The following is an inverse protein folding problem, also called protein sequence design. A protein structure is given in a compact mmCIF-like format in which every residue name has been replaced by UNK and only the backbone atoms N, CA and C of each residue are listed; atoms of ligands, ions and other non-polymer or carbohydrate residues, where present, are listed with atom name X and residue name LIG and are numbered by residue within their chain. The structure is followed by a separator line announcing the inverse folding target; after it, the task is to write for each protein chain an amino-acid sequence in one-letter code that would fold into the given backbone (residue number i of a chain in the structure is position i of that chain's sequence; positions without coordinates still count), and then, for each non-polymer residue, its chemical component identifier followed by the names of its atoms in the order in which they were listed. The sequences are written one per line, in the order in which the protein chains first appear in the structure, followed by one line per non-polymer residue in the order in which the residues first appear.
data_IF_039988688651
#
_entry.id   IF_039988688651
#
_cell.length_a   1.000
_cell.length_b   1.000
_cell.length_c   1.000
_cell.angle_alpha   90.00
_cell.angle_beta   90.00
_cell.angle_gamma   90.00
#
_symmetry.space_group_name_H-M   'P 1'
#
loop_
_entity.id
_entity.type
_entity.pdbx_description
1 polymer ?
#
# COMPACT_ATOMS: atom_id res chain seq x y z
N UNK A 1 18.10 13.44 9.63
CA UNK A 1 16.66 13.19 10.17
C UNK A 1 16.48 14.30 10.92
N UNK A 2 15.01 14.97 10.31
CA UNK A 2 14.50 15.90 11.58
C UNK A 2 13.62 15.29 12.38
N UNK A 3 13.67 15.79 13.50
CA UNK A 3 12.65 14.96 14.80
C UNK A 3 11.34 15.55 14.75
N UNK A 4 10.86 15.79 13.32
CA UNK A 4 9.51 16.29 12.55
C UNK A 4 9.26 15.50 11.72
N UNK A 5 9.84 14.30 11.41
CA UNK A 5 9.42 13.50 10.50
C UNK A 5 8.59 12.11 11.29
N UNK A 6 7.24 12.00 9.98
CA UNK A 6 6.30 10.98 10.62
C UNK A 6 6.96 9.64 11.30
N UNK A 7 6.87 8.66 11.76
CA UNK A 7 7.17 7.70 11.77
C UNK A 7 7.21 7.08 10.64
N UNK A 8 8.41 5.98 10.79
CA UNK A 8 8.43 5.65 9.05
C UNK A 8 7.82 4.25 9.06
N UNK A 9 7.50 3.59 8.01
CA UNK A 9 6.77 2.73 7.82
C UNK A 9 7.06 1.65 8.67
N UNK A 10 8.46 1.25 8.87
CA UNK A 10 9.19 0.29 9.85
C UNK A 10 8.61 0.15 11.29
N UNK A 11 8.42 1.42 11.50
CA UNK A 11 7.65 1.61 13.15
C UNK A 11 6.22 1.52 13.51
N UNK A 12 5.78 1.74 12.23
CA UNK A 12 4.44 1.44 12.27
C UNK A 12 3.99 0.36 12.06
N UNK A 13 4.39 -0.67 11.30
CA UNK A 13 4.69 -2.31 11.10
C UNK A 13 4.54 -2.62 12.44
N UNK A 14 6.14 -2.31 13.04
CA UNK A 14 5.96 -3.06 14.09
C UNK A 14 4.75 -3.09 15.36
N UNK A 15 4.12 -2.14 15.43
CA UNK A 15 2.93 -2.21 16.13
C UNK A 15 1.99 -3.21 15.95
N UNK A 16 1.77 -3.61 14.81
CA UNK A 16 0.97 -5.45 15.05
C UNK A 16 1.77 -6.19 14.49
N UNK A 17 2.98 -6.43 14.58
CA UNK A 17 3.87 -7.79 14.21
C UNK A 17 3.83 -8.46 15.26
N UNK A 18 3.33 -9.98 15.26
CA UNK A 18 3.68 -10.80 16.28
C UNK A 18 5.05 -10.90 17.20
N UNK A 19 4.94 -11.09 18.77
CA UNK A 19 6.35 -11.58 18.93
C UNK A 19 6.79 -12.68 18.27
N UNK A 20 8.74 -12.28 17.96
CA UNK A 20 9.04 -13.44 17.36
C UNK A 20 9.00 -13.53 15.58
N UNK A 21 8.33 -11.98 15.40
CA UNK A 21 8.33 -12.06 13.73
C UNK A 21 9.23 -10.89 13.44
N UNK A 22 10.09 -10.90 12.29
CA UNK A 22 10.68 -9.65 12.11
C UNK A 22 10.57 -8.87 10.81
N UNK A 23 10.20 -7.75 11.32
CA UNK A 23 10.10 -6.82 10.26
C UNK A 23 11.13 -6.83 9.55
N UNK A 24 11.08 -7.64 8.23
CA UNK A 24 12.37 -7.42 6.86
C UNK A 24 12.84 -6.10 6.48
N UNK A 25 11.02 -5.37 5.31
CA UNK A 25 10.97 -3.90 5.25
C UNK A 25 9.64 -3.92 5.40
N UNK A 26 9.39 -1.96 5.18
CA UNK A 26 7.90 -1.83 5.10
C UNK A 26 8.29 -0.54 4.47
N UNK A 27 6.89 -0.29 3.23
CA UNK A 27 7.23 0.94 2.85
C UNK A 27 5.42 1.47 2.66
N UNK A 28 5.63 2.85 2.13
CA UNK A 28 3.82 3.57 2.21
C UNK A 28 3.50 3.09 0.85
N UNK A 29 2.08 2.70 0.71
CA UNK A 29 1.76 2.71 -0.93
C UNK A 29 0.46 2.56 -0.40
N UNK A 30 0.06 4.03 -0.82
CA UNK A 30 -1.37 4.33 -0.71
C UNK A 30 -2.49 4.17 -2.17
N UNK A 31 -2.08 3.98 -3.39
CA UNK A 31 -3.04 3.61 -4.24
C UNK A 31 -2.62 2.42 -4.96
N UNK A 32 -3.41 1.14 -5.19
CA UNK A 32 -2.99 0.16 -5.79
C UNK A 32 -4.12 0.06 -6.94
N UNK A 33 -4.15 -0.68 -7.52
CA UNK A 33 -4.85 -0.90 -8.93
C UNK A 33 -4.99 -2.60 -9.76
N UNK A 34 -5.90 -3.18 -10.10
CA UNK A 34 -5.91 -4.64 -10.82
C UNK A 34 -5.54 -4.35 -12.18
N UNK A 35 -4.35 -5.20 -12.35
CA UNK A 35 -4.32 -6.17 -13.60
C UNK A 35 -4.20 -7.49 -13.68
N UNK A 36 -5.71 -7.77 -13.72
CA UNK A 36 -6.00 -9.71 -13.15
C UNK A 36 -7.18 -9.61 -14.24
N UNK A 37 -6.80 -11.11 -15.55
CA UNK A 37 -7.58 -11.22 -16.23
C UNK A 37 -8.98 -10.89 -15.68
N UNK A 38 -9.67 -10.60 -17.28
CA UNK A 38 -11.55 -10.58 -16.61
C UNK A 38 -11.78 -9.44 -15.51
N UNK A 39 -10.95 -8.68 -15.00
CA UNK A 39 -11.12 -7.46 -14.50
C UNK A 39 -10.53 -6.54 -14.75
N UNK A 40 -11.50 -5.37 -14.37
CA UNK A 40 -11.05 -3.89 -14.55
C UNK A 40 -10.19 -3.34 -13.58
N UNK A 41 -9.34 -2.34 -13.54
CA UNK A 41 -8.34 -1.60 -12.77
C UNK A 41 -8.99 -1.53 -11.29
N UNK A 42 -10.55 -1.46 -11.24
CA UNK A 42 -11.05 -2.13 -9.95
C UNK A 42 -11.23 -3.10 -9.08
N UNK A 43 -10.89 -3.73 -9.75
CA UNK A 43 -11.04 -5.17 -9.22
C UNK A 43 -12.63 -5.74 -9.76
N UNK A 44 -13.16 -5.26 -10.62
CA UNK A 44 -14.78 -5.44 -11.10
C UNK A 44 -14.70 -6.21 -12.16
N UNK A 45 -15.75 -6.79 -12.26
CA UNK A 45 -15.82 -8.19 -13.83
C UNK A 45 -15.88 -6.97 -14.80
N UNK A 46 -14.87 -6.93 -15.91
CA UNK A 46 -15.08 -6.19 -16.96
C UNK A 46 -16.51 -6.35 -17.40
N UNK A 47 -17.81 -4.86 -17.82
CA UNK A 47 -18.76 -5.17 -18.97
C UNK A 47 -18.51 -5.66 -20.11
N UNK A 48 -18.86 -6.76 -20.62
CA UNK A 48 -18.48 -7.20 -22.25
C UNK A 48 -17.54 -8.00 -22.15
N UNK A 49 -16.94 -8.77 -21.23
CA UNK A 49 -16.22 -10.46 -21.31
C UNK A 49 -17.32 -11.31 -21.12
N UNK A 50 -18.58 -11.11 -21.40
CA UNK A 50 -19.54 -12.02 -21.61
C UNK A 50 -20.01 -12.11 -23.24
N UNK A 51 -19.56 -12.03 -23.63
CA UNK A 51 -20.33 -12.64 -25.75
C UNK A 51 -18.84 -13.36 -26.59
N UNK A 52 -18.51 -14.31 -26.73
CA UNK A 52 -18.07 -14.86 -27.68
C UNK A 52 -17.03 -16.07 -27.84
N UNK A 53 -17.87 -17.24 -27.84
CA UNK A 53 -17.76 -18.44 -28.90
C UNK A 53 -16.09 -19.00 -28.03
N UNK A 54 -16.53 -20.43 -26.95
CA UNK A 54 -16.04 -21.63 -27.32
C UNK A 54 -16.00 -21.86 -28.63
N UNK A 55 -15.45 -22.12 -29.54
CA UNK A 55 -14.85 -22.01 -30.92
C UNK A 55 -13.94 -21.97 -31.67
N UNK A 56 -13.32 -22.41 -31.82
CA UNK A 56 -11.79 -23.01 -32.51
C UNK A 56 -10.32 -22.72 -32.24
N UNK A 57 -9.69 -23.94 -31.98
CA UNK A 57 -8.08 -23.97 -31.95
C UNK A 57 -7.13 -23.26 -31.00
N UNK A 58 -6.41 -24.30 -30.68
CA UNK A 58 -5.68 -25.38 -31.17
C UNK A 58 -4.19 -25.32 -30.91
N UNK A 59 -3.55 -26.49 -30.35
CA UNK A 59 -1.84 -26.75 -29.76
C UNK A 59 -0.78 -25.90 -30.29
N UNK A 60 -0.14 -24.94 -29.17
CA UNK A 60 0.64 -24.20 -29.62
C UNK A 60 1.52 -23.43 -28.34
N UNK A 61 2.36 -24.17 -27.42
CA UNK A 61 3.19 -23.37 -26.49
C UNK A 61 4.03 -21.77 -27.01
N UNK A 62 3.21 -21.43 -26.42
CA UNK A 62 4.49 -19.67 -26.59
C UNK A 62 3.83 -18.93 -24.82
N UNK A 63 4.89 -18.51 -24.06
CA UNK A 63 5.12 -17.77 -23.69
C UNK A 63 5.04 -16.43 -24.07
N UNK A 64 3.90 -15.23 -23.80
CA UNK A 64 3.76 -13.91 -24.36
C UNK A 64 2.35 -13.32 -24.18
N UNK A 65 1.89 -12.76 -23.35
CA UNK A 65 2.29 -11.37 -22.70
C UNK A 65 1.80 -11.26 -21.50
N UNK A 66 2.59 -10.95 -20.40
CA UNK A 66 2.07 -10.08 -19.69
C UNK A 66 2.66 -9.26 -19.45
N UNK A 67 1.52 -7.43 -19.05
CA UNK A 67 1.66 -6.47 -19.84
C UNK A 67 1.48 -5.68 -20.53
N UNK A 68 -0.40 -5.96 -20.81
CA UNK A 68 -1.09 -4.36 -21.62
C UNK A 68 -1.84 -4.18 -19.95
N UNK A 69 -1.59 -3.24 -19.93
CA UNK A 69 -2.24 -2.22 -18.66
C UNK A 69 -3.41 -1.28 -19.70
N UNK A 70 -4.16 -2.02 -20.76
CA UNK A 70 -4.83 -1.59 -22.04
C UNK A 70 -6.02 -1.44 -21.24
N UNK A 71 -6.01 -0.11 -20.22
CA UNK A 71 -6.99 0.37 -19.56
C UNK A 71 -6.99 1.88 -19.05
N UNK A 72 -5.51 1.98 -18.33
CA UNK A 72 -5.18 3.55 -17.74
C UNK A 72 -5.46 4.74 -18.71
N UNK A 73 -6.75 4.96 -19.23
CA UNK A 73 -6.75 6.60 -19.61
C UNK A 73 -6.06 7.81 -18.93
N UNK A 74 -5.17 7.95 -18.93
CA UNK A 74 -4.66 9.46 -18.46
C UNK A 74 -5.65 10.49 -19.64
N UNK A 75 -6.47 10.21 -18.64
CA UNK A 75 -7.38 11.93 -19.26
C UNK A 75 -5.89 13.25 -19.16
N UNK A 76 -5.61 13.53 -20.24
CA UNK A 76 -5.22 14.68 -20.16
C UNK A 76 -5.62 16.25 -19.81
N UNK A 77 -6.70 15.95 -19.18
CA UNK A 77 -7.08 17.29 -17.91
C UNK A 77 -7.47 16.50 -16.25
N UNK A 78 -7.15 14.98 -16.02
CA UNK A 78 -7.21 14.83 -15.36
C UNK A 78 -6.15 14.24 -13.90
N UNK A 79 -5.93 14.45 -13.30
CA UNK A 79 -5.06 14.69 -12.46
C UNK A 79 -4.95 12.92 -11.61
N UNK A 80 -4.45 12.05 -12.92
CA UNK A 80 -4.48 10.27 -12.15
C UNK A 80 -2.71 9.96 -11.93
N UNK A 81 -2.62 10.31 -10.29
CA UNK A 81 -1.47 9.79 -10.10
C UNK A 81 -1.49 8.30 -10.44
N UNK A 82 0.15 7.42 -10.91
CA UNK A 82 0.73 6.02 -11.20
C UNK A 82 0.45 5.89 -9.87
N UNK A 83 0.31 4.41 -9.95
CA UNK A 83 -0.26 3.41 -9.03
C UNK A 83 0.78 3.28 -8.14
N UNK A 84 0.94 2.84 -6.73
CA UNK A 84 2.54 2.66 -6.18
C UNK A 84 2.29 1.18 -5.81
N UNK A 85 1.24 0.53 -6.54
CA UNK A 85 1.06 -1.34 -5.98
C UNK A 85 0.30 -1.75 -7.37
N UNK A 86 0.35 -2.48 -8.16
CA UNK A 86 -0.40 -3.44 -9.11
C UNK A 86 -0.52 -4.72 -8.68
N UNK A 87 -1.65 -5.28 -8.63
CA UNK A 87 -1.98 -6.60 -8.13
C UNK A 87 -2.21 -7.38 -9.74
N UNK A 88 -1.91 -8.07 -10.03
CA UNK A 88 -1.64 -9.39 -10.96
C UNK A 88 -2.07 -10.54 -10.89
N UNK A 89 -2.73 -11.13 -11.83
CA UNK A 89 -2.91 -12.77 -11.98
C UNK A 89 -4.08 -12.96 -13.02
N UNK A 90 -3.96 -14.31 -13.84
CA UNK A 90 -4.36 -15.24 -14.24
C UNK A 90 -6.13 -14.94 -14.41
N UNK A 91 -6.61 -14.57 -13.23
CA UNK A 91 -7.99 -14.65 -13.03
C UNK A 91 -8.82 -14.13 -11.76
N UNK A 92 -10.31 -14.23 -11.59
CA UNK A 92 -10.41 -13.34 -10.28
C UNK A 92 -10.47 -14.23 -8.91
N UNK A 93 -9.98 -15.80 -9.16
CA UNK A 93 -9.68 -16.55 -8.07
C UNK A 93 -8.40 -16.59 -7.93
N UNK A 94 -7.31 -15.59 -8.42
CA UNK A 94 -6.06 -15.99 -7.74
C UNK A 94 -5.89 -15.31 -6.83
N UNK A 95 -4.55 -16.04 -5.86
CA UNK A 95 -4.38 -15.92 -4.53
C UNK A 95 -4.33 -13.98 -4.63
N UNK A 96 -3.48 -13.74 -5.23
CA UNK A 96 -3.03 -12.03 -5.09
C UNK A 96 -4.84 -10.88 -4.71
N UNK A 97 -5.88 -11.12 -6.23
CA UNK A 97 -6.85 -10.86 -6.17
C UNK A 97 -7.71 -11.06 -4.64
N UNK A 98 -7.58 -12.24 -4.13
CA UNK A 98 -8.50 -12.77 -2.69
C UNK A 98 -7.96 -12.25 -1.58
N UNK A 99 -6.57 -12.02 -1.84
CA UNK A 99 -6.28 -11.66 -0.43
C UNK A 99 -6.18 -9.64 -0.06
N UNK A 100 -6.26 -9.59 -1.48
CA UNK A 100 -6.74 -7.38 -1.36
C UNK A 100 -7.96 -7.32 -2.08
N UNK A 101 -9.05 -7.95 -2.46
CA UNK A 101 -10.40 -7.45 -2.68
C UNK A 101 -10.88 -6.75 -1.64
N UNK A 102 -11.09 -7.21 -0.51
CA UNK A 102 -11.88 -6.01 0.64
C UNK A 102 -10.63 -4.81 0.97
N UNK A 103 -9.57 -5.18 0.88
CA UNK A 103 -8.91 -3.50 1.01
C UNK A 103 -9.47 -2.33 0.03
N UNK A 104 -9.99 -1.66 0.56
CA UNK A 104 -9.84 -0.09 -0.44
C UNK A 104 -8.77 0.53 -1.38
N UNK A 105 -8.81 0.20 -2.54
CA UNK A 105 -7.92 0.56 -3.89
C UNK A 105 -7.24 1.87 -3.00
N UNK A 106 -7.79 2.95 -2.70
CA UNK A 106 -7.16 3.89 -2.30
C UNK A 106 -7.42 4.17 -0.64
N UNK A 107 -5.97 4.12 0.10
CA UNK A 107 -6.20 4.32 1.32
C UNK A 107 -6.67 5.64 1.76
N UNK A 108 -7.63 5.76 2.89
CA UNK A 108 -8.10 6.68 3.52
C UNK A 108 -7.14 8.10 3.81
N UNK A 109 -5.89 7.65 4.40
CA UNK A 109 -5.16 8.14 4.64
C UNK A 109 -3.72 7.64 3.77
N UNK A 110 -3.08 8.80 3.82
CA UNK A 110 -1.28 8.30 3.57
C UNK A 110 -0.40 7.48 3.92
N UNK A 111 -1.05 7.07 4.75
CA UNK A 111 -0.46 5.47 5.65
C UNK A 111 -0.76 4.15 5.59
N UNK A 112 -1.26 3.84 4.71
CA UNK A 112 -1.21 2.17 4.11
C UNK A 112 0.44 2.10 3.95
N UNK A 113 0.97 1.24 5.50
CA UNK A 113 2.00 0.71 4.71
C UNK A 113 1.86 -0.90 4.46
N UNK A 114 2.47 -1.06 3.41
CA UNK A 114 3.15 -2.48 2.90
C UNK A 114 4.32 -3.02 3.53
N UNK A 115 4.35 -3.82 4.75
CA UNK A 115 5.71 -4.74 5.08
C UNK A 115 5.45 -5.91 5.35
N UNK A 116 7.05 -6.27 4.59
CA UNK A 116 7.38 -8.15 4.38
C UNK A 116 8.25 -8.11 5.73
N UNK A 117 7.77 -9.28 6.68
CA UNK A 117 7.94 -9.86 7.56
C UNK A 117 8.79 -11.45 7.67
N UNK A 118 9.30 -11.76 8.48
CA UNK A 118 10.04 -13.18 8.83
C UNK A 118 8.62 -14.25 8.35
N UNK A 119 7.61 -13.66 8.39
CA UNK A 119 6.23 -14.74 8.13
C UNK A 119 5.47 -14.18 7.10
N UNK A 120 5.01 -12.71 6.94
CA UNK A 120 4.37 -13.05 5.79
C UNK A 120 4.52 -11.34 5.29
N UNK A 121 3.55 -11.47 4.00
CA UNK A 121 3.46 -10.14 3.78
C UNK A 121 2.07 -8.94 4.66
N UNK A 122 2.08 -7.80 5.22
CA UNK A 122 1.12 -7.19 5.54
C UNK A 122 0.53 -5.81 5.03
N UNK A 123 -0.42 -5.78 4.96
CA UNK A 123 -1.24 -4.55 4.54
C UNK A 123 -1.56 -3.94 5.40
N UNK A 124 -1.20 -2.60 6.28
CA UNK A 124 -1.50 -2.07 7.31
C UNK A 124 -2.27 -0.49 7.06
N UNK A 125 -3.10 -0.33 7.78
CA UNK A 125 -4.04 0.92 8.00
C UNK A 125 -4.44 1.23 8.86
N UNK A 126 -4.63 2.98 8.99
CA UNK A 126 -4.53 3.53 10.32
C UNK A 126 -5.76 3.31 10.88
N UNK A 127 -6.28 2.71 11.83
CA UNK A 127 -7.05 2.52 13.04
C UNK A 127 -8.40 3.83 13.11
N UNK A 128 -9.30 4.14 12.14
CA UNK A 128 -10.23 5.58 13.00
C UNK A 128 -11.04 4.79 13.92
N UNK A 129 -10.87 5.21 15.62
CA UNK A 129 -11.87 5.20 16.24
C UNK A 129 -13.36 5.92 15.66
N UNK A 130 -14.43 4.99 15.40
CA UNK A 130 -15.31 5.67 14.99
C UNK A 130 -15.74 7.40 16.05
N UNK A 131 -15.62 7.98 15.69
CA UNK A 131 -16.11 9.11 16.17
C UNK A 131 -18.09 9.00 16.19
N UNK A 132 -17.74 9.01 17.61
CA UNK A 132 -18.99 8.92 18.27
C UNK A 132 -20.24 9.95 17.34
N UNK A 133 -21.14 9.20 16.79
CA UNK A 133 -22.35 10.33 16.03
C UNK A 133 -22.27 11.44 16.72
N UNK A 134 -22.03 12.60 15.56
CA UNK A 134 -22.45 14.12 16.50
C UNK A 134 -24.05 13.92 16.18
N UNK A 135 -24.41 13.93 17.47
CA UNK A 135 -25.95 14.47 18.00
C UNK A 135 -25.93 16.01 17.62
N UNK A 136 -26.42 16.20 16.85
CA UNK A 136 -26.98 17.65 16.27
C UNK A 136 -27.43 18.18 17.39
N UNK A 137 -26.09 19.39 17.86
CA UNK A 137 -26.52 20.51 18.66
C UNK A 137 -26.26 21.46 17.79
N UNK A 138 -27.35 21.75 17.14
CA UNK A 138 -27.96 23.33 16.44
C UNK A 138 -28.39 24.03 18.08
N UNK A 139 -27.40 24.37 18.96
CA UNK A 139 -27.50 25.42 20.00
C UNK A 139 -25.86 25.50 21.15
N UNK A 140 -25.19 26.58 20.50
CA UNK A 140 -24.73 27.69 21.38
C UNK A 140 -23.41 27.73 20.37
N UNK A 141 -23.73 29.24 20.26
CA UNK A 141 -22.73 30.38 20.19
C UNK A 141 -22.54 30.57 21.76
N UNK A 142 -21.18 30.88 22.27
CA UNK A 142 -20.88 31.54 23.36
C UNK A 142 -20.74 30.63 24.58
N UNK A 143 -19.51 30.14 25.09
CA UNK A 143 -19.07 29.62 26.37
C UNK A 143 -17.87 29.97 26.02
N UNK A 144 -16.29 31.01 26.02
CA UNK A 144 -15.67 31.16 26.86
C UNK A 144 -14.50 30.83 26.77
N UNK A 145 -13.24 31.11 26.31
CA UNK A 145 -12.23 32.35 26.45
C UNK A 145 -11.99 31.86 27.99
N UNK A 146 -11.12 31.34 28.53
CA UNK A 146 -9.94 31.50 29.44
C UNK A 146 -10.29 30.14 30.51
N UNK A 147 -9.11 29.20 30.34
CA UNK A 147 -8.33 28.33 31.14
C UNK A 147 -7.20 28.04 30.50
N UNK A 148 -6.18 28.51 30.46
CA UNK A 148 -4.57 27.99 30.47
C UNK A 148 -3.51 29.53 30.73
N UNK A 149 -3.12 29.73 31.95
CA UNK A 149 -2.05 30.82 31.68
C UNK A 149 -1.00 29.06 32.99
N UNK A 150 0.07 29.87 32.12
CA UNK A 150 1.19 29.71 33.29
C UNK A 150 2.02 28.90 32.94
N UNK A 151 3.03 27.83 32.21
CA UNK A 151 4.00 29.14 32.55
C UNK A 151 5.09 29.56 30.67
N UNK A 152 4.55 30.52 29.95
CA UNK A 152 5.76 31.20 29.35
C UNK A 152 7.14 31.89 30.54
N UNK A 153 7.83 30.59 30.88
CA UNK A 153 9.54 31.02 31.45
C UNK A 153 10.19 30.16 30.60
N UNK A 154 11.05 30.75 29.64
CA UNK A 154 12.61 30.12 29.29
C UNK A 154 12.42 29.45 28.13
N UNK A 155 12.19 29.99 27.03
CA UNK A 155 11.85 29.46 25.61
C UNK A 155 13.53 29.32 25.21
N UNK A 156 13.94 27.81 26.01
CA UNK A 156 15.16 27.15 25.52
C UNK A 156 14.39 25.39 24.90
N UNK A 157 13.14 25.35 24.95
CA UNK A 157 12.81 24.13 23.99
C UNK A 157 12.34 24.07 22.69
N UNK A 158 13.80 23.95 21.71
CA UNK A 158 13.73 23.60 20.23
C UNK A 158 13.04 22.58 19.71
N UNK A 159 11.66 23.46 19.30
CA UNK A 159 10.22 22.61 18.54
C UNK A 159 11.29 22.07 17.26
N UNK A 160 10.89 20.90 16.74
CA UNK A 160 11.21 20.35 15.80
C UNK A 160 9.99 19.74 15.04
N UNK A 161 9.12 21.00 14.05
CA UNK A 161 8.19 21.01 13.36
C UNK A 161 6.82 20.68 14.58
N UNK A 162 6.14 19.74 13.81
CA UNK A 162 4.90 19.72 15.22
C UNK A 162 4.97 19.05 16.21
N UNK A 163 6.69 18.95 16.29
CA UNK A 163 6.80 18.01 17.61
C UNK A 163 7.19 18.88 18.46
N UNK A 164 6.89 19.09 19.72
CA UNK A 164 7.52 19.99 21.33
C UNK A 164 8.87 18.96 21.67
N UNK A 165 10.13 18.84 21.99
CA UNK A 165 11.01 18.49 22.57
C UNK A 165 10.52 18.03 23.81
N UNK A 166 10.90 16.38 24.14
CA UNK A 166 9.75 16.32 24.75
C UNK A 166 8.77 15.56 25.19
N UNK A 167 8.06 15.65 23.75
CA UNK A 167 6.55 15.15 23.67
C UNK A 167 6.79 13.58 22.94
N UNK A 168 6.36 12.54 23.08
CA UNK A 168 6.44 11.19 22.56
C UNK A 168 5.96 11.89 21.21
N UNK A 169 6.63 10.90 19.93
CA UNK A 169 6.15 11.06 18.85
C UNK A 169 5.03 10.09 18.62
N UNK A 170 3.87 10.51 18.42
CA UNK A 170 2.81 9.67 18.44
C UNK A 170 2.53 8.89 17.08
N UNK A 171 2.46 7.70 17.24
CA UNK A 171 2.18 6.82 16.30
C UNK A 171 0.89 6.58 16.01
N UNK A 172 0.03 6.58 14.62
CA UNK A 172 -1.25 6.33 15.04
C UNK A 172 -1.33 4.90 14.64
N UNK A 173 -2.47 4.56 15.33
CA UNK A 173 -2.38 3.01 15.76
C UNK A 173 -2.77 2.32 14.65
N UNK A 174 -2.35 1.05 14.68
CA UNK A 174 -2.58 0.46 12.86
C UNK A 174 -2.89 -1.09 13.35
N UNK A 175 -4.20 -1.33 11.83
CA UNK A 175 -4.39 -1.97 11.68
C UNK A 175 -4.03 -3.15 10.73
N UNK A 176 -4.46 -4.24 10.50
CA UNK A 176 -4.01 -5.53 9.76
C UNK A 176 -5.39 -5.18 8.00
N UNK A 177 -4.96 -4.66 7.21
CA UNK A 177 -6.25 -4.45 6.39
C UNK A 177 -6.27 -6.33 5.43
N UNK A 178 -5.04 -6.66 5.22
CA UNK A 178 -4.50 -7.65 4.64
C UNK A 178 -3.58 -8.82 5.11
N UNK A 179 -3.10 -10.13 4.78
CA UNK A 179 -1.94 -10.57 5.21
C UNK A 179 -2.05 -11.54 3.86
N UNK A 180 -0.79 -12.09 3.49
CA UNK A 180 -0.61 -13.15 2.76
C UNK A 180 0.39 -13.90 3.47
N UNK A 181 0.43 -15.52 3.60
CA UNK A 181 1.43 -16.15 4.79
C UNK A 181 3.14 -16.41 3.45
N UNK A 182 3.76 -16.14 4.22
CA UNK A 182 5.23 -16.14 3.61
C UNK A 182 5.29 -17.98 3.23
N UNK A 183 4.60 -19.21 3.45
CA UNK A 183 4.38 -20.26 2.45
C UNK A 183 3.57 -20.16 1.34
N UNK A 184 2.97 -19.09 0.65
CA UNK A 184 2.02 -18.52 -0.20
C UNK A 184 3.11 -17.80 -1.46
N UNK A 185 4.71 -17.23 -0.91
CA UNK A 185 5.15 -16.19 -2.03
C UNK A 185 6.14 -17.34 -2.15
N UNK A 186 5.95 -17.17 -3.53
CA UNK A 186 7.05 -18.55 -4.68
C UNK A 186 8.66 -17.74 -4.36
N UNK A 187 8.41 -16.03 -4.71
CA UNK A 187 9.69 -15.26 -5.05
C UNK A 187 9.46 -13.79 -4.90
N UNK A 188 11.02 -12.99 -5.13
CA UNK A 188 10.73 -11.75 -4.77
C UNK A 188 12.16 -11.24 -6.02
N UNK A 189 11.49 -10.43 -6.87
CA UNK A 189 12.90 -10.00 -7.72
C UNK A 189 12.07 -8.84 -8.17
N UNK A 190 14.06 -7.89 -8.52
CA UNK A 190 13.29 -6.46 -9.11
C UNK A 190 12.82 -6.80 -9.97
N UNK A 191 12.43 -5.91 -10.70
CA UNK A 191 11.46 -5.99 -11.81
C UNK A 191 10.98 -4.81 -12.77
N UNK A 192 10.42 -4.45 -13.61
CA UNK A 192 10.00 -3.38 -14.40
C UNK A 192 8.94 -3.84 -14.80
N UNK A 193 7.46 -3.13 -14.55
CA UNK A 193 6.49 -2.53 -14.58
C UNK A 193 6.23 -1.46 -15.96
N UNK A 194 5.57 -2.40 -17.01
CA UNK A 194 4.90 -1.35 -18.50
C UNK A 194 4.08 -0.87 -17.54
N UNK A 195 3.46 0.55 -17.35
CA UNK A 195 2.51 1.13 -17.23
C UNK A 195 2.30 1.93 -18.55
N UNK A 196 1.42 2.52 -18.78
CA UNK A 196 1.10 3.13 -19.98
C UNK A 196 1.76 3.97 -21.03
N UNK A 197 2.55 4.78 -20.75
CA UNK A 197 3.53 5.38 -21.32
C UNK A 197 5.09 5.43 -20.81
N UNK A 198 5.39 4.68 -19.96
CA UNK A 198 6.72 4.52 -19.10
C UNK A 198 6.74 2.82 -18.65
N UNK A 199 7.66 2.48 -18.61
CA UNK A 199 8.18 1.44 -17.66
C UNK A 199 9.21 1.81 -16.21
N UNK A 200 8.71 1.70 -15.10
CA UNK A 200 8.49 1.66 -14.00
C UNK A 200 9.52 0.44 -12.79
N UNK A 201 10.51 1.00 -12.85
CA UNK A 201 11.20 -0.12 -11.74
C UNK A 201 10.09 -0.50 -10.46
N UNK A 202 10.28 -1.63 -9.99
CA UNK A 202 9.12 -2.67 -8.81
C UNK A 202 10.38 -3.70 -8.35
N UNK A 203 9.47 -3.83 -6.95
CA UNK A 203 9.56 -5.00 -6.37
C UNK A 203 8.74 -6.48 -6.99
N UNK A 204 8.69 -6.86 -7.53
CA UNK A 204 7.92 -7.78 -7.94
C UNK A 204 7.70 -8.81 -6.53
N UNK A 205 6.74 -9.75 -6.08
CA UNK A 205 6.21 -11.01 -5.45
C UNK A 205 5.74 -11.89 -6.06
N UNK A 206 5.46 -12.43 -6.36
CA UNK A 206 5.11 -13.95 -6.59
C UNK A 206 4.96 -14.85 -5.79
N UNK A 207 3.65 -15.36 -6.26
CA UNK A 207 2.67 -16.27 -5.22
C UNK A 207 2.76 -17.33 -5.71
N UNK A 208 2.65 -18.43 -4.77
CA UNK A 208 2.52 -20.20 -5.82
C UNK A 208 1.29 -19.99 -7.05
N UNK A 209 0.33 -19.44 -7.58
CA UNK A 209 -0.21 -19.72 -8.25
C UNK A 209 -0.09 -18.99 -9.39
N UNK A 210 0.83 -18.38 -9.05
CA UNK A 210 1.88 -17.49 -10.39
C UNK A 210 0.85 -15.98 -10.26
N UNK A 211 -0.36 -15.80 -9.50
CA UNK A 211 -0.51 -14.52 -9.43
C UNK A 211 0.57 -13.43 -8.11
N UNK A 212 0.42 -11.91 -8.45
CA UNK A 212 1.43 -11.02 -7.06
C UNK A 212 1.14 -9.82 -7.34
N UNK A 213 2.17 -9.10 -6.78
CA UNK A 213 2.22 -8.05 -6.72
C UNK A 213 3.10 -7.10 -7.43
N UNK A 214 3.21 -5.89 -7.79
CA UNK A 214 4.14 -5.15 -8.15
C UNK A 214 4.34 -4.32 -7.88
N UNK A 215 5.62 -3.78 -6.51
CA UNK A 215 5.45 -2.64 -5.70
C UNK A 215 6.47 -1.58 -6.40
N UNK A 216 5.44 -0.13 -7.05
CA UNK A 216 6.32 0.45 -7.62
C UNK A 216 6.93 2.08 -6.31
N UNK A 217 5.71 2.06 -5.47
CA UNK A 217 6.19 3.36 -4.51
C UNK A 217 6.43 4.50 -4.88
N UNK A 218 6.29 5.01 -5.87
CA UNK A 218 6.55 6.31 -6.63
C UNK A 218 7.89 6.40 -6.76
N UNK A 219 9.19 5.21 -7.03
CA UNK A 219 10.50 5.30 -6.93
C UNK A 219 10.75 4.98 -8.35
N UNK A 220 11.83 5.88 -9.07
CA UNK A 220 12.52 5.42 -10.00
C UNK A 220 13.38 4.70 -9.74
N UNK A 221 14.47 5.27 -8.71
CA UNK A 221 15.52 4.01 -8.30
C UNK A 221 15.42 2.87 -8.19
N UNK A 222 15.80 2.27 -9.20
CA UNK A 222 16.16 0.91 -9.19
C UNK A 222 17.04 0.28 -8.08
N UNK A 223 17.94 1.02 -7.55
CA UNK A 223 18.56 0.81 -6.39
C UNK A 223 17.84 0.41 -4.78
N UNK A 224 16.61 1.05 -5.02
CA UNK A 224 16.27 1.18 -3.72
C UNK A 224 15.06 -0.33 -3.27
N UNK A 225 14.77 -0.81 -4.84
CA UNK A 225 14.62 -2.25 -4.60
C UNK A 225 15.44 -3.65 -4.54
N UNK A 226 16.12 -3.16 -5.06
CA UNK A 226 17.93 -4.35 -5.16
C UNK A 226 17.88 -4.43 -3.66
N UNK A 227 17.88 -2.89 -2.28
CA UNK A 227 17.81 -3.20 -0.89
C UNK A 227 16.64 -3.74 -0.53
N UNK A 228 15.65 -3.31 -1.11
CA UNK A 228 14.48 -4.24 -0.21
C UNK A 228 14.55 -5.50 -0.48
N UNK A 229 14.85 -5.81 -1.76
CA UNK A 229 15.06 -7.51 -1.66
C UNK A 229 16.41 -8.27 -0.98
N UNK A 230 17.58 -7.38 -1.06
CA UNK A 230 18.59 -7.74 -0.42
C UNK A 230 17.90 -8.15 1.24
N UNK A 231 17.19 -7.21 1.75
CA UNK A 231 16.32 -7.37 3.39
C UNK A 231 15.80 -8.27 3.12
N UNK A 232 14.88 -8.49 2.29
CA UNK A 232 14.24 -10.00 2.19
C UNK A 232 14.34 -11.35 2.06
N UNK A 233 16.25 -11.54 1.56
CA UNK A 233 16.71 -12.50 2.22
C UNK A 233 16.85 -12.69 3.58
N UNK A 234 17.18 -11.63 4.47
CA UNK A 234 17.38 -11.80 5.60
C UNK A 234 18.89 -11.19 5.88
N UNK A 235 19.76 -11.01 4.74
CA UNK A 235 20.71 -10.69 4.55
C UNK A 235 21.56 -9.35 5.52
N UNK A 236 21.98 -9.43 6.05
CA UNK A 236 21.94 -7.84 6.91
C UNK A 236 23.76 -8.11 6.90
#
# INVERSE_FOLDING_TARGET
MSFSDAPGPATLARQVVAEGETVLWAAHGSRFVYDVARLDEKGQPRAGAVSRGLGALGRGAANVAVGLVAGIEDDPGGADLPPDVVVFGDGPDCLAHTALRDVPLAARSNWRTWALTSARLLVLDVVREPSPPRQGSLLRKTIGWGMDIVNIVTDRTKKYGENVADVPVTCPPMAVSASVDRDRISGLAVSRRRLRMRTKPCLRMSFVDGSGIDLLLGVEDESVFEWMLTLSRGDR
#
